data_IF_841860472211
#
_entry.id   IF_841860472211
#
_cell.length_a   1.000
_cell.length_b   1.000
_cell.length_c   1.000
_cell.angle_alpha   90.00
_cell.angle_beta   90.00
_cell.angle_gamma   90.00
#
_symmetry.space_group_name_H-M   'P 1'
#
loop_
_entity.id
_entity.type
_entity.pdbx_description
1 polymer ?
#
# COMPACT_ATOMS: atom_id res chain seq x y z
N UNK A 1 -16.46 16.18 16.06
CA UNK A 1 -16.97 14.87 16.30
C UNK A 1 -16.49 13.69 15.61
N UNK A 2 -15.43 13.84 15.05
CA UNK A 2 -14.92 12.30 13.79
C UNK A 2 -14.89 10.82 14.86
N UNK A 3 -15.93 10.22 14.79
CA UNK A 3 -15.67 8.84 14.73
C UNK A 3 -14.59 7.88 14.45
N UNK A 4 -13.87 7.78 15.49
CA UNK A 4 -13.22 6.74 15.08
C UNK A 4 -13.14 5.45 15.07
N UNK A 5 -13.45 5.14 13.82
CA UNK A 5 -13.93 3.58 12.95
C UNK A 5 -13.22 3.20 12.26
N UNK A 6 -11.87 2.28 12.27
CA UNK A 6 -10.88 1.47 11.45
C UNK A 6 -11.28 0.53 11.86
N UNK A 7 -12.03 -0.57 10.88
CA UNK A 7 -12.20 -1.67 10.66
C UNK A 7 -10.80 -2.55 10.92
N UNK A 8 -10.47 -3.31 11.94
CA UNK A 8 -9.18 -4.19 11.05
C UNK A 8 -9.85 -5.47 11.27
N UNK A 9 -9.81 -6.32 10.23
CA UNK A 9 -10.13 -7.85 10.19
C UNK A 9 -8.55 -8.86 10.36
N UNK A 10 -8.68 -9.75 11.36
CA UNK A 10 -8.02 -10.80 11.38
C UNK A 10 -8.17 -11.63 11.14
N UNK A 11 -7.80 -12.75 10.27
CA UNK A 11 -7.65 -14.05 10.50
C UNK A 11 -6.72 -15.01 10.32
N UNK A 12 -6.95 -15.66 11.61
CA UNK A 12 -6.00 -17.15 11.89
C UNK A 12 -7.17 -18.32 11.88
N UNK A 13 -6.40 -19.15 11.77
CA UNK A 13 -7.02 -20.40 12.40
C UNK A 13 -5.67 -21.87 12.37
N UNK A 14 -5.38 -22.50 13.25
CA UNK A 14 -4.59 -23.63 13.73
C UNK A 14 -5.04 -25.09 13.36
N UNK A 15 -3.95 -25.44 13.22
CA UNK A 15 -4.25 -27.04 12.42
C UNK A 15 -4.62 -28.41 13.04
N UNK A 16 -4.13 -29.76 13.65
CA UNK A 16 -4.12 -30.22 12.17
C UNK A 16 -4.94 -32.16 12.01
N UNK A 17 -4.55 -32.12 10.71
CA UNK A 17 -5.16 -34.28 10.74
C UNK A 17 -6.37 -34.94 10.32
N UNK A 18 -6.24 -35.66 9.19
CA UNK A 18 -5.52 -35.89 8.58
C UNK A 18 -6.26 -37.17 7.65
N UNK A 19 -5.85 -37.12 6.33
CA UNK A 19 -5.73 -38.71 5.45
C UNK A 19 -5.44 -38.03 3.83
N UNK A 20 -4.66 -38.59 3.09
CA UNK A 20 -4.64 -39.20 1.56
C UNK A 20 -4.09 -38.06 0.95
N UNK A 21 -2.66 -37.31 0.53
CA UNK A 21 -1.96 -37.26 -0.70
C UNK A 21 -2.49 -36.41 -2.01
N UNK A 22 -2.15 -35.11 -1.63
CA UNK A 22 -1.66 -34.04 -2.37
C UNK A 22 -0.37 -33.19 -2.14
N UNK A 23 0.02 -32.66 -3.05
CA UNK A 23 1.57 -32.27 -2.79
C UNK A 23 1.58 -31.11 -2.12
N UNK A 24 2.34 -30.28 -0.82
CA UNK A 24 2.57 -29.56 0.00
C UNK A 24 3.03 -28.29 -1.08
N UNK A 25 2.19 -27.47 -1.49
CA UNK A 25 2.81 -25.85 -1.57
C UNK A 25 1.55 -25.28 -1.79
N UNK A 26 0.40 -25.08 -1.45
CA UNK A 26 -0.53 -24.27 -1.16
C UNK A 26 -1.07 -24.57 0.36
N UNK A 27 -0.91 -23.33 1.14
CA UNK A 27 -1.71 -23.46 2.14
C UNK A 27 -1.31 -22.01 3.26
N UNK A 28 -2.11 -20.95 3.82
CA UNK A 28 -1.85 -20.29 4.43
C UNK A 28 -1.68 -18.73 3.91
N UNK A 29 -2.69 -18.13 3.76
CA UNK A 29 -2.67 -16.53 4.00
C UNK A 29 -3.37 -15.59 4.68
N UNK A 30 -2.85 -14.92 5.63
CA UNK A 30 -3.70 -14.14 5.84
C UNK A 30 -4.06 -12.29 5.51
N UNK A 31 -5.22 -12.21 4.99
CA UNK A 31 -5.37 -11.19 4.56
C UNK A 31 -6.06 -10.25 5.47
N UNK A 32 -5.09 -8.73 5.56
CA UNK A 32 -5.62 -7.77 6.58
C UNK A 32 -6.06 -6.78 5.37
N UNK A 33 -7.47 -6.06 5.96
CA UNK A 33 -8.45 -5.16 5.04
C UNK A 33 -8.22 -4.46 5.71
N UNK A 34 -7.74 -2.82 5.18
CA UNK A 34 -7.78 -1.59 6.22
C UNK A 34 -8.65 -0.74 5.19
N UNK A 35 -10.20 -0.95 5.59
CA UNK A 35 -11.17 0.33 5.08
C UNK A 35 -11.03 1.36 5.57
N UNK A 36 -10.98 2.46 4.65
CA UNK A 36 -11.11 3.90 5.03
C UNK A 36 -12.15 4.64 4.25
N UNK A 37 -13.00 4.43 4.85
CA UNK A 37 -14.52 5.03 4.67
C UNK A 37 -15.16 5.38 2.82
N UNK A 38 -13.89 5.52 1.96
CA UNK A 38 -14.49 5.27 0.64
C UNK A 38 -13.67 5.21 -0.26
N UNK A 39 -12.15 4.77 0.75
CA UNK A 39 -11.04 4.25 0.10
C UNK A 39 -10.57 2.83 0.65
N UNK A 40 -10.43 1.91 -0.29
CA UNK A 40 -10.02 0.66 0.37
C UNK A 40 -8.52 0.16 0.19
N UNK A 41 -8.04 0.28 1.21
CA UNK A 41 -6.74 -0.14 1.33
C UNK A 41 -6.78 -1.58 1.96
N UNK A 42 -6.06 -2.90 0.96
CA UNK A 42 -6.26 -4.33 0.62
C UNK A 42 -5.05 -4.51 1.18
N UNK A 43 -4.27 -5.09 2.30
CA UNK A 43 -3.02 -5.91 2.34
C UNK A 43 -3.12 -7.34 2.56
N UNK A 44 -2.76 -7.61 1.45
CA UNK A 44 -2.52 -9.30 1.19
C UNK A 44 -1.27 -9.91 0.99
N UNK A 45 -0.87 -10.81 2.44
CA UNK A 45 0.16 -11.04 1.97
C UNK A 45 0.15 -12.58 1.21
N UNK A 46 1.22 -12.94 0.35
CA UNK A 46 1.86 -13.84 -0.43
C UNK A 46 2.91 -14.40 -1.11
N UNK A 47 3.20 -15.77 -0.72
CA UNK A 47 4.53 -16.29 -1.26
C UNK A 47 4.41 -17.35 -2.31
N UNK A 48 5.41 -17.07 -3.21
CA UNK A 48 5.62 -17.83 -4.57
C UNK A 48 6.94 -17.97 -5.06
N UNK A 49 6.99 -19.38 -5.43
CA UNK A 49 8.73 -19.41 -6.06
C UNK A 49 8.23 -19.19 -7.53
N UNK A 50 9.55 -18.80 -8.17
CA UNK A 50 10.41 -18.71 -9.39
C UNK A 50 10.28 -19.86 -10.27
N UNK A 51 10.75 -20.15 -11.47
CA UNK A 51 12.11 -20.01 -12.25
C UNK A 51 11.89 -18.92 -13.95
N UNK A 52 13.22 -18.49 -13.79
CA UNK A 52 14.02 -17.86 -15.15
C UNK A 52 13.48 -17.80 -16.10
N UNK A 53 13.04 -16.91 -17.30
CA UNK A 53 13.67 -16.80 -18.38
C UNK A 53 13.39 -15.27 -19.06
N UNK A 54 14.46 -14.51 -19.67
CA UNK A 54 14.70 -13.55 -20.40
C UNK A 54 14.00 -13.89 -22.40
N UNK A 55 14.23 -12.78 -23.29
CA UNK A 55 14.91 -11.98 -23.52
C UNK A 55 14.20 -10.91 -24.30
N UNK A 56 15.10 -9.93 -24.31
CA UNK A 56 15.16 -8.72 -25.61
C UNK A 56 14.59 -7.16 -25.35
N UNK A 57 16.04 -6.38 -25.96
CA UNK A 57 15.94 -5.29 -25.76
C UNK A 57 14.82 -4.61 -27.47
N UNK A 58 14.64 -3.45 -27.13
CA UNK A 58 14.72 -2.42 -28.34
C UNK A 58 14.76 -0.94 -27.63
N UNK A 59 15.93 0.15 -28.36
CA UNK A 59 15.41 1.70 -28.26
C UNK A 59 14.63 2.10 -29.24
N UNK A 60 14.06 3.41 -28.85
CA UNK A 60 14.46 4.52 -29.39
C UNK A 60 13.78 5.55 -29.24
N UNK A 61 14.57 6.65 -29.06
CA UNK A 61 14.20 8.15 -28.95
C UNK A 61 13.00 8.60 -29.98
N UNK A 62 12.07 9.51 -29.04
CA UNK A 62 11.23 10.93 -29.50
C UNK A 62 11.11 11.72 -28.58
N UNK A 63 11.53 13.19 -28.64
CA UNK A 63 11.16 13.91 -27.57
C UNK A 63 9.70 14.72 -28.74
N UNK A 64 8.17 14.36 -27.78
CA UNK A 64 7.60 15.25 -28.27
C UNK A 64 6.22 15.27 -27.22
N UNK A 65 5.05 15.98 -26.42
CA UNK A 65 4.29 16.32 -25.46
C UNK A 65 4.97 15.84 -24.48
N UNK A 66 5.56 16.27 -22.94
CA UNK A 66 5.18 15.66 -22.08
C UNK A 66 4.25 14.99 -21.55
N UNK A 67 3.73 13.68 -21.54
CA UNK A 67 2.59 12.94 -21.27
C UNK A 67 2.75 13.24 -19.62
N UNK A 68 1.71 13.93 -18.98
CA UNK A 68 1.71 14.58 -17.79
C UNK A 68 1.01 13.40 -16.23
N UNK A 69 1.58 13.21 -15.62
CA UNK A 69 0.79 13.00 -14.67
C UNK A 69 0.44 13.86 -13.57
N UNK A 70 -0.74 14.13 -12.93
CA UNK A 70 -1.24 14.94 -12.39
C UNK A 70 -1.95 14.29 -11.51
N UNK A 71 -1.67 14.54 -9.99
CA UNK A 71 -2.88 14.19 -8.71
C UNK A 71 -3.16 15.16 -8.12
N UNK A 72 -4.39 15.01 -7.40
CA UNK A 72 -4.33 16.57 -6.29
C UNK A 72 -5.11 15.81 -5.29
N UNK A 73 -5.00 15.70 -4.35
CA UNK A 73 -5.13 15.28 -2.73
C UNK A 73 -5.80 16.52 -2.02
N UNK A 74 -6.93 17.20 -2.12
CA UNK A 74 -7.21 17.93 -1.07
C UNK A 74 -6.85 17.70 0.53
N UNK A 75 -7.27 16.34 1.53
CA UNK A 75 -6.80 15.98 2.36
C UNK A 75 -5.42 15.24 2.45
N UNK A 76 -4.56 16.22 2.50
CA UNK A 76 -2.89 15.46 2.84
C UNK A 76 -2.72 14.15 3.75
N UNK A 77 -3.54 14.55 5.06
CA UNK A 77 -3.64 13.34 5.83
C UNK A 77 -3.73 12.15 5.72
N UNK A 78 -4.56 11.63 4.25
CA UNK A 78 -4.91 10.88 4.07
C UNK A 78 -3.47 9.97 3.59
N UNK A 79 -2.23 10.67 2.42
CA UNK A 79 -1.13 10.02 1.63
C UNK A 79 -0.12 9.94 3.20
N UNK A 80 -0.31 11.01 4.10
CA UNK A 80 0.49 10.71 5.70
C UNK A 80 0.14 9.40 6.22
N UNK A 81 -0.69 9.13 6.46
CA UNK A 81 -1.13 8.02 7.28
C UNK A 81 -0.91 6.40 6.89
N UNK A 82 -1.23 7.21 5.10
CA UNK A 82 -0.67 5.81 4.27
C UNK A 82 0.55 5.35 4.69
N UNK A 83 1.33 6.17 3.94
CA UNK A 83 3.15 6.40 4.30
C UNK A 83 3.93 5.65 5.42
N UNK A 84 2.97 6.60 6.74
CA UNK A 84 3.59 6.29 8.24
C UNK A 84 3.08 4.58 8.56
N UNK A 85 1.79 3.82 7.91
CA UNK A 85 1.89 2.81 7.97
C UNK A 85 2.99 1.84 7.12
N UNK A 86 3.59 2.11 6.09
CA UNK A 86 4.18 1.50 5.24
C UNK A 86 5.46 1.61 5.09
N UNK A 87 6.02 2.69 5.57
CA UNK A 87 7.61 3.31 5.78
C UNK A 87 8.52 1.87 6.47
N UNK A 88 8.07 1.29 7.48
CA UNK A 88 8.47 0.37 8.50
C UNK A 88 8.52 -0.71 7.90
N UNK A 89 7.91 -1.10 6.99
CA UNK A 89 7.71 -2.50 6.35
C UNK A 89 8.40 -2.45 4.84
N UNK A 90 8.52 -1.82 4.40
CA UNK A 90 9.05 -1.73 2.98
C UNK A 90 9.80 -0.24 2.96
N UNK A 91 11.26 -0.21 2.40
CA UNK A 91 12.19 0.92 2.35
C UNK A 91 12.16 1.37 0.94
N UNK A 92 11.62 0.72 -0.05
CA UNK A 92 11.53 1.18 -1.25
C UNK A 92 10.58 0.48 -2.05
N UNK A 93 9.52 1.51 -2.92
CA UNK A 93 8.62 0.83 -3.66
C UNK A 93 8.35 1.86 -4.96
N UNK A 94 7.55 0.89 -5.71
CA UNK A 94 7.02 1.13 -6.67
C UNK A 94 5.63 1.74 -6.90
N UNK A 95 5.26 2.99 -7.35
CA UNK A 95 3.85 3.51 -7.17
C UNK A 95 3.00 3.12 -8.59
N UNK A 96 2.23 2.46 -9.26
CA UNK A 96 1.99 2.64 -10.33
C UNK A 96 0.87 3.24 -10.63
N UNK A 97 1.02 4.14 -11.50
CA UNK A 97 -0.32 5.39 -11.77
C UNK A 97 -0.83 4.83 -13.16
N UNK A 98 -2.39 4.40 -12.76
CA UNK A 98 -3.13 4.22 -14.17
C UNK A 98 -4.25 4.70 -13.97
N UNK A 99 -4.90 4.95 -15.33
CA UNK A 99 -6.01 5.92 -15.18
C UNK A 99 -7.26 5.42 -14.46
N UNK A 100 -7.13 4.48 -14.10
CA UNK A 100 -8.29 4.30 -12.76
C UNK A 100 -8.05 4.88 -11.28
N UNK A 101 -6.42 5.05 -11.41
CA UNK A 101 -5.95 4.94 -9.83
C UNK A 101 -4.67 4.65 -9.81
N UNK A 102 -3.82 4.89 -8.30
CA UNK A 102 -2.61 4.61 -8.38
C UNK A 102 -2.69 3.26 -7.48
N UNK A 103 -1.89 2.47 -7.45
CA UNK A 103 -1.43 1.12 -6.55
C UNK A 103 -0.43 1.34 -6.02
N UNK A 104 0.24 0.89 -5.25
CA UNK A 104 1.49 0.52 -4.70
C UNK A 104 1.16 -1.21 -4.41
N UNK A 105 2.45 -2.14 -4.43
CA UNK A 105 2.61 -3.32 -4.35
C UNK A 105 4.06 -4.22 -4.11
N UNK A 106 4.15 -4.35 -2.61
CA UNK A 106 5.66 -4.12 -2.45
C UNK A 106 5.68 -5.17 -1.12
N UNK A 107 6.62 -5.97 -1.20
CA UNK A 107 6.97 -7.06 -0.14
C UNK A 107 7.84 -6.82 0.87
N UNK A 108 7.86 -7.44 1.88
CA UNK A 108 8.87 -7.13 3.11
C UNK A 108 10.09 -7.74 2.90
N UNK A 109 10.90 -7.23 3.62
CA UNK A 109 12.65 -7.70 3.50
C UNK A 109 12.57 -9.46 3.52
N UNK A 110 11.95 -9.61 4.26
CA UNK A 110 11.71 -11.15 4.40
C UNK A 110 11.31 -11.63 3.26
N UNK A 111 10.33 -11.14 2.31
CA UNK A 111 9.26 -12.05 1.75
C UNK A 111 8.01 -12.78 2.46
N UNK A 112 7.63 -12.25 3.49
CA UNK A 112 6.33 -12.74 3.87
C UNK A 112 5.21 -12.17 3.66
N UNK A 113 5.41 -11.25 4.16
CA UNK A 113 4.39 -9.94 3.90
C UNK A 113 4.43 -8.89 2.98
N UNK A 114 3.29 -9.29 2.09
CA UNK A 114 3.20 -8.35 0.76
C UNK A 114 1.71 -7.62 1.30
N UNK A 115 2.43 -5.98 1.25
CA UNK A 115 1.37 -4.55 1.25
C UNK A 115 0.82 -4.49 0.11
N UNK A 116 -0.03 -4.17 -0.36
CA UNK A 116 -1.20 -3.94 -1.69
C UNK A 116 -2.13 -2.93 -1.03
N UNK A 117 -1.59 -1.36 -1.68
CA UNK A 117 -2.31 -0.33 -1.47
C UNK A 117 -3.44 -0.02 -2.71
N UNK A 118 -4.04 0.42 -3.09
CA UNK A 118 -5.22 0.80 -3.94
C UNK A 118 -5.94 2.18 -3.57
N UNK A 119 -5.78 3.53 -4.63
CA UNK A 119 -6.05 4.48 -4.40
C UNK A 119 -7.04 4.99 -5.97
N UNK A 120 -7.99 4.96 -5.89
CA UNK A 120 -8.83 5.30 -6.95
C UNK A 120 -9.14 6.25 -7.25
N UNK A 121 -8.87 6.47 -9.03
CA UNK A 121 -9.16 8.11 -8.76
C UNK A 121 -10.33 8.92 -8.86
N UNK A 122 -11.36 8.22 -8.32
CA UNK A 122 -12.72 9.39 -7.81
C UNK A 122 -12.27 9.55 -6.57
N UNK A 123 -11.26 9.12 -5.54
CA UNK A 123 -10.36 9.98 -4.41
C UNK A 123 -9.75 10.87 -4.38
N UNK A 124 -9.38 11.48 -5.84
CA UNK A 124 -8.66 12.64 -5.88
C UNK A 124 -10.15 13.70 -6.58
N UNK A 125 -9.35 14.98 -6.39
CA UNK A 125 -10.03 16.34 -6.73
C UNK A 125 -9.63 16.22 -8.28
N UNK A 126 -8.23 16.02 -8.97
CA UNK A 126 -8.18 15.97 -10.28
C UNK A 126 -6.83 15.18 -9.97
N UNK A 127 -7.58 13.91 -10.88
CA UNK A 127 -6.66 12.81 -11.72
C UNK A 127 -6.13 12.69 -12.86
N UNK A 128 -4.88 13.03 -13.25
CA UNK A 128 -5.16 13.13 -14.92
C UNK A 128 -3.67 11.98 -14.94
N UNK A 129 -3.67 11.09 -15.59
CA UNK A 129 -3.07 10.18 -15.87
C UNK A 129 -3.00 9.83 -17.52
N UNK A 130 -1.92 10.24 -18.26
CA UNK A 130 -2.12 10.47 -19.69
C UNK A 130 -1.31 9.02 -20.32
N UNK A 131 -0.51 8.44 -19.43
CA UNK A 131 -0.02 6.92 -19.71
C UNK A 131 0.41 6.31 -18.27
N UNK A 132 0.29 5.37 -18.56
CA UNK A 132 0.84 4.42 -17.53
C UNK A 132 2.05 4.31 -16.51
N UNK A 133 2.18 4.98 -15.63
CA UNK A 133 3.48 5.04 -15.19
C UNK A 133 4.01 4.41 -13.44
N UNK A 134 5.08 3.91 -13.60
CA UNK A 134 5.84 3.53 -12.44
C UNK A 134 6.68 4.60 -11.96
N UNK A 135 6.66 4.70 -10.51
CA UNK A 135 7.16 5.69 -9.85
C UNK A 135 7.94 5.25 -8.97
N UNK A 136 9.17 4.41 -8.92
CA UNK A 136 9.77 4.23 -8.21
C UNK A 136 10.32 5.56 -7.05
N UNK A 137 10.09 4.85 -5.69
CA UNK A 137 10.88 6.11 -4.69
C UNK A 137 11.42 5.55 -3.59
N UNK A 138 11.98 5.93 -2.76
CA UNK A 138 12.38 5.35 -1.39
C UNK A 138 11.23 6.04 -0.03
N UNK A 139 10.01 5.32 0.19
CA UNK A 139 9.22 5.49 0.92
C UNK A 139 9.55 6.19 2.50
N UNK A 140 11.15 6.13 3.23
CA UNK A 140 11.77 6.91 4.12
C UNK A 140 11.85 8.50 3.45
N UNK A 141 12.42 8.83 2.63
CA UNK A 141 12.51 10.24 2.08
C UNK A 141 11.31 10.90 1.57
N UNK A 142 10.38 10.19 1.16
CA UNK A 142 9.01 10.79 0.78
C UNK A 142 8.28 11.01 2.30
N UNK A 143 8.37 9.89 2.60
CA UNK A 143 7.90 10.27 4.38
C UNK A 143 7.68 11.80 5.48
N UNK A 144 9.59 11.84 4.96
CA UNK A 144 10.15 13.07 5.50
C UNK A 144 10.02 14.34 4.97
N UNK A 145 9.18 14.20 3.46
CA UNK A 145 9.03 15.39 2.85
C UNK A 145 7.74 15.75 3.04
N UNK A 146 6.85 14.60 3.28
CA UNK A 146 5.15 14.82 3.15
C UNK A 146 4.51 15.05 4.87
N UNK A 147 6.02 14.74 5.76
CA UNK A 147 6.08 15.30 7.24
C UNK A 147 5.55 16.92 7.09
N UNK A 148 6.54 17.43 6.16
CA UNK A 148 6.61 18.61 6.06
C UNK A 148 5.14 19.64 5.43
N UNK A 149 4.09 19.15 5.56
CA UNK A 149 2.73 19.66 4.89
C UNK A 149 2.07 19.69 5.95
N UNK A 150 0.87 20.27 5.90
CA UNK A 150 -0.17 20.30 7.50
C UNK A 150 -0.67 19.34 6.70
N UNK A 151 -1.51 18.83 8.20
CA UNK A 151 -2.84 17.92 7.63
C UNK A 151 -4.38 18.46 6.87
N UNK A 152 -3.97 19.20 6.92
CA UNK A 152 -5.39 20.16 6.01
C UNK A 152 -4.98 20.82 4.87
N UNK A 153 -3.49 20.47 4.59
CA UNK A 153 -2.88 21.08 2.89
C UNK A 153 -3.40 20.20 2.06
N UNK A 154 -3.49 20.68 0.53
CA UNK A 154 -3.77 20.05 -0.86
C UNK A 154 -2.37 19.77 -0.71
N UNK A 155 -2.24 18.26 -1.66
CA UNK A 155 -0.94 17.84 -2.19
C UNK A 155 -1.11 17.17 -3.62
N UNK A 156 -0.65 17.83 -4.24
CA UNK A 156 -0.68 17.79 -5.67
C UNK A 156 0.99 17.03 -6.00
N UNK A 157 0.64 15.59 -6.83
CA UNK A 157 1.89 15.23 -6.99
C UNK A 157 1.89 15.73 -8.63
N UNK A 158 3.04 15.67 -9.54
CA UNK A 158 3.28 15.83 -10.42
C UNK A 158 4.26 15.32 -11.11
N UNK A 159 4.45 14.35 -12.38
CA UNK A 159 5.34 13.96 -13.07
C UNK A 159 5.53 13.72 -14.93
N UNK A 160 6.75 14.54 -15.36
CA UNK A 160 6.54 14.07 -16.09
C UNK A 160 7.10 12.89 -17.03
N UNK A 161 6.57 12.78 -18.15
CA UNK A 161 7.35 11.73 -19.05
C UNK A 161 8.38 10.79 -19.12
N UNK A 162 9.06 9.78 -18.50
CA UNK A 162 10.86 9.88 -18.91
C UNK A 162 11.35 11.14 -17.99
N UNK A 163 10.41 12.04 -16.68
CA UNK A 163 11.54 12.23 -15.75
C UNK A 163 12.27 11.64 -14.40
N UNK A 164 13.21 11.80 -14.14
CA UNK A 164 13.68 11.18 -13.85
C UNK A 164 13.70 11.46 -12.04
N UNK A 165 12.58 12.23 -11.89
CA UNK A 165 12.15 13.35 -11.15
C UNK A 165 10.61 13.03 -11.09
N UNK A 166 9.98 13.70 -9.55
CA UNK A 166 8.50 14.13 -9.43
C UNK A 166 8.71 14.93 -8.65
N UNK A 167 7.43 16.38 -8.57
CA UNK A 167 7.60 17.20 -7.81
C UNK A 167 6.26 17.19 -7.76
N UNK A 168 6.21 17.28 -5.82
CA UNK A 168 5.14 17.57 -4.93
C UNK A 168 4.91 18.75 -4.39
N UNK A 169 3.70 19.32 -4.79
CA UNK A 169 3.15 20.91 -4.23
C UNK A 169 2.25 20.61 -3.10
N UNK A 170 2.53 21.49 -1.83
CA UNK A 170 1.75 21.46 -0.67
C UNK A 170 1.60 22.59 -1.12
N UNK A 171 -0.13 22.98 -1.64
CA UNK A 171 -0.94 24.09 -1.03
C UNK A 171 -1.28 24.35 0.21
N UNK A 172 -1.24 24.98 0.72
CA UNK A 172 -1.96 25.51 1.96
C UNK A 172 -3.33 25.88 1.95
N UNK A 173 -4.68 25.72 2.38
CA UNK A 173 -5.95 25.90 2.66
C UNK A 173 -5.86 27.59 2.28
N UNK A 174 -5.39 28.73 3.11
CA UNK A 174 -5.28 29.53 2.75
C UNK A 174 -5.13 30.26 1.35
N UNK A 175 -3.97 29.51 0.26
CA UNK A 175 -3.69 29.79 -0.70
C UNK A 175 -2.34 30.71 -1.05
N UNK A 176 -1.84 31.02 0.60
CA UNK A 176 -0.88 32.16 0.74
C UNK A 176 0.48 31.59 0.59
N UNK A 177 0.39 30.30 0.75
CA UNK A 177 1.81 29.67 0.91
C UNK A 177 1.59 28.30 -0.01
N UNK A 178 2.96 28.32 -1.07
CA UNK A 178 3.12 26.99 -1.90
C UNK A 178 4.35 26.60 -1.46
N UNK A 179 4.39 25.21 -1.28
CA UNK A 179 5.91 24.87 -1.25
C UNK A 179 6.02 23.78 -1.86
N UNK A 180 7.30 23.64 -2.59
CA UNK A 180 7.50 22.83 -4.19
C UNK A 180 8.55 21.72 -3.50
N UNK A 181 8.44 20.70 -3.52
CA UNK A 181 9.88 19.68 -3.33
C UNK A 181 9.48 18.95 -4.58
N UNK A 182 10.92 18.75 -4.86
CA UNK A 182 11.65 17.78 -5.84
C UNK A 182 12.13 16.03 -5.19
N UNK A 183 11.83 15.35 -5.51
CA UNK A 183 11.90 14.10 -5.48
C UNK A 183 12.53 13.03 -5.98
N UNK A 184 13.83 12.94 -6.53
CA UNK A 184 14.87 12.03 -7.62
C UNK A 184 13.62 10.22 -7.68
N UNK A 185 13.30 10.13 -8.70
CA UNK A 185 13.17 8.29 -8.96
C UNK A 185 14.10 7.71 -9.04
N UNK A 186 13.99 6.54 -8.61
CA UNK A 186 14.82 5.46 -8.55
C UNK A 186 13.60 4.38 -9.67
N UNK A 187 14.68 3.45 -10.36
CA UNK A 187 14.34 2.57 -10.94
C UNK A 187 14.47 1.17 -10.43
N UNK A 188 13.08 0.94 -9.76
CA UNK A 188 12.76 0.15 -9.08
C UNK A 188 11.70 -0.98 -9.84
N UNK A 189 12.14 -2.77 -10.35
CA UNK A 189 11.58 -3.72 -10.84
C UNK A 189 10.47 -3.95 -10.21
N UNK A 190 9.33 -4.07 -10.70
CA UNK A 190 7.89 -3.65 -10.15
C UNK A 190 7.17 -5.15 -10.64
N UNK A 191 7.37 -6.29 -9.41
CA UNK A 191 6.97 -7.44 -9.37
C UNK A 191 5.20 -7.33 -9.12
N UNK A 192 4.47 -7.53 -9.96
CA UNK A 192 2.90 -7.71 -9.67
C UNK A 192 2.52 -8.94 -9.59
N UNK A 193 2.27 -9.42 -8.23
CA UNK A 193 1.77 -10.85 -7.49
C UNK A 193 0.06 -10.40 -7.51
N UNK A 194 -0.06 -11.41 -8.82
CA UNK A 194 -1.28 -11.54 -8.54
C UNK A 194 -2.14 -12.30 -8.15
N UNK A 195 -2.80 -11.51 -7.00
CA UNK A 195 -4.09 -12.13 -5.72
C UNK A 195 -5.33 -12.86 -6.08
N UNK A 196 -5.36 -13.95 -5.74
CA UNK A 196 -6.11 -15.00 -6.10
C UNK A 196 -7.04 -14.61 -5.41
N UNK A 197 -8.66 -14.65 -5.59
CA UNK A 197 -10.08 -14.65 -5.45
C UNK A 197 -10.53 -15.60 -4.11
N UNK A 198 -9.70 -15.49 -2.97
CA UNK A 198 -10.40 -16.84 -1.93
C UNK A 198 -10.88 -16.54 -1.00
N UNK A 199 -11.86 -17.66 -0.60
CA UNK A 199 -13.03 -17.30 0.40
C UNK A 199 -12.52 -17.63 1.24
N UNK A 200 -12.76 -16.81 2.36
CA UNK A 200 -12.32 -17.31 3.91
C UNK A 200 -13.29 -18.00 4.43
N UNK A 201 -12.56 -18.91 5.04
CA UNK A 201 -13.69 -19.51 6.37
C UNK A 201 -14.64 -18.77 7.28
N UNK A 202 -13.89 -17.20 8.04
CA UNK A 202 -14.22 -16.60 8.77
C UNK A 202 -13.99 -15.18 8.46
N UNK A 203 -14.46 -14.02 8.96
CA UNK A 203 -14.14 -12.49 9.03
C UNK A 203 -14.89 -11.96 10.39
N UNK A 204 -13.89 -11.08 11.21
CA UNK A 204 -13.63 -10.79 11.91
C UNK A 204 -13.86 -9.66 11.62
N UNK A 205 -15.07 -8.58 12.19
CA UNK A 205 -14.53 -7.32 12.30
C UNK A 205 -14.31 -6.70 13.61
N UNK A 206 -13.10 -5.92 14.26
CA UNK A 206 -13.22 -4.90 15.57
C UNK A 206 -12.93 -3.77 14.88
N UNK A 207 -12.79 -2.95 16.32
CA UNK A 207 -12.07 -1.61 16.15
C UNK A 207 -10.32 -1.62 16.24
N UNK A 208 -10.06 -1.02 15.12
CA UNK A 208 -8.21 -0.70 15.10
C UNK A 208 -7.65 -0.49 16.18
N UNK A 209 -8.00 0.20 17.37
CA UNK A 209 -7.22 0.80 18.62
C UNK A 209 -7.80 -0.57 19.48
N UNK A 210 -8.66 -1.16 19.51
CA UNK A 210 -8.51 -2.26 20.29
C UNK A 210 -7.42 -3.33 20.12
N UNK A 211 -7.49 -3.69 18.52
CA UNK A 211 -6.02 -5.01 17.69
C UNK A 211 -5.11 -4.48 17.90
N UNK A 212 -5.21 -3.19 17.98
CA UNK A 212 -3.62 -2.44 18.05
C UNK A 212 -2.83 -2.76 19.25
N UNK A 213 -3.73 -2.56 20.38
CA UNK A 213 -3.62 -2.94 21.63
C UNK A 213 -3.31 -3.83 22.18
N UNK A 214 -4.57 -4.77 21.55
CA UNK A 214 -3.89 -6.31 21.53
C UNK A 214 -2.83 -6.82 21.45
N UNK A 215 -2.22 -6.20 19.95
CA UNK A 215 -1.02 -6.62 19.55
C UNK A 215 0.36 -6.23 20.34
N UNK A 216 0.41 -5.01 21.00
CA UNK A 216 1.29 -4.28 21.98
C UNK A 216 1.69 -4.70 23.28
N UNK A 217 0.51 -5.26 23.90
CA UNK A 217 0.02 -6.24 25.17
C UNK A 217 0.87 -7.77 24.32
N UNK A 218 0.05 -8.04 23.90
CA UNK A 218 0.75 -10.05 23.29
C UNK A 218 2.28 -9.78 23.23
N UNK A 219 3.56 -8.59 22.29
CA UNK A 219 4.77 -8.70 21.98
C UNK A 219 5.50 -8.06 23.24
N UNK A 220 5.13 -7.76 24.23
CA UNK A 220 5.70 -7.66 25.75
C UNK A 220 5.90 -9.35 26.26
N UNK A 221 4.80 -10.03 26.24
CA UNK A 221 5.34 -11.73 26.53
C UNK A 221 5.57 -12.74 25.57
N UNK A 222 5.51 -12.46 24.02
CA UNK A 222 5.85 -13.41 23.25
C UNK A 222 6.20 -12.42 22.43
N UNK A 223 6.88 -13.81 21.49
CA UNK A 223 7.29 -13.23 19.90
C UNK A 223 6.01 -14.30 18.63
N UNK A 224 5.30 -14.75 19.53
CA UNK A 224 4.57 -15.75 18.21
C UNK A 224 2.87 -15.44 19.32
N UNK A 225 1.96 -15.23 18.73
CA UNK A 225 0.33 -15.12 18.35
C UNK A 225 -0.36 -16.07 17.67
N UNK A 226 -1.43 -16.51 17.98
CA UNK A 226 -2.25 -17.83 17.96
C UNK A 226 -3.65 -17.05 17.68
N UNK A 227 -4.05 -17.13 16.49
CA UNK A 227 -5.21 -16.37 16.80
C UNK A 227 -6.55 -17.92 16.45
N UNK A 228 -7.84 -17.81 17.35
CA UNK A 228 -8.47 -19.06 16.72
C UNK A 228 -9.51 -17.93 17.13
N UNK A 229 -10.78 -18.82 16.02
CA UNK A 229 -11.98 -18.38 16.10
C UNK A 229 -13.14 -19.63 16.00
N UNK A 230 -13.65 -19.23 17.38
CA UNK A 230 -14.79 -20.17 17.89
C UNK A 230 -16.15 -19.69 18.00
N UNK A 231 -17.16 -20.06 17.59
CA UNK A 231 -18.76 -19.54 17.85
C UNK A 231 -19.24 -18.45 18.77
N UNK A 232 -17.92 -18.72 19.77
CA UNK A 232 -17.94 -17.96 21.03
C UNK A 232 -17.30 -16.71 21.08
N UNK A 233 -15.95 -16.46 20.04
CA UNK A 233 -15.42 -15.48 20.11
C UNK A 233 -14.21 -15.86 19.66
N UNK A 234 -13.30 -14.66 19.79
CA UNK A 234 -11.83 -14.68 18.93
C UNK A 234 -10.93 -14.76 20.11
N UNK A 235 -10.33 -15.55 19.67
CA UNK A 235 -8.87 -15.91 21.06
C UNK A 235 -7.56 -15.49 20.06
N UNK A 236 -6.39 -14.61 20.82
CA UNK A 236 -5.19 -14.15 20.38
C UNK A 236 -4.48 -14.52 21.14
#
# INVERSE_FOLDING_TARGET
MLTNEVITGVCLETTPKPSHLLPLWAQYFPRFELSLKDKSIVCEFAVKAHPLQCPVFVNTSNTSIANMFEARLIQGSILKKILDAIKDLVTDASWDCSPNGMSLQAMDTSHVSLVSVSLNSDGFDKYRCDRNLTLGMNLISLSKIIKCAANDDTIIIKAGDGGDKITLLFEAQNESEVAEYEIKLMNLDSEYLGIPDTTYNVTIKMPSNKFQRICRDLSQIGDAVTISCAKDGVRF
#
